data_IF_615184369681
#
_entry.id   IF_615184369681
#
_cell.length_a   1.000
_cell.length_b   1.000
_cell.length_c   1.000
_cell.angle_alpha   90.00
_cell.angle_beta   90.00
_cell.angle_gamma   90.00
#
_symmetry.space_group_name_H-M   'P 1'
#
loop_
_entity.id
_entity.type
_entity.pdbx_description
1 polymer ?
#
# COMPACT_ATOMS: atom_id res chain seq x y z
N UNK A 1 21.42 -2.34 44.19
CA UNK A 1 20.90 -2.35 45.56
C UNK A 1 22.15 -2.58 46.41
N UNK A 2 22.45 -2.11 47.38
CA UNK A 2 23.55 -1.55 47.96
C UNK A 2 24.21 -3.10 48.99
N UNK A 3 25.75 -3.00 48.99
CA UNK A 3 25.77 -3.57 50.20
C UNK A 3 26.23 -3.00 51.71
N UNK A 4 26.09 -3.64 52.61
CA UNK A 4 25.95 -3.19 53.56
C UNK A 4 26.89 -4.10 54.56
N UNK A 5 27.43 -3.60 55.27
CA UNK A 5 28.85 -4.60 56.15
C UNK A 5 28.11 -4.16 57.16
N UNK A 6 28.38 -5.64 58.17
CA UNK A 6 28.00 -5.60 59.98
C UNK A 6 29.32 -5.97 60.17
N UNK A 7 29.96 -5.39 61.33
CA UNK A 7 30.89 -5.12 61.77
C UNK A 7 31.21 -6.47 63.03
N UNK A 8 32.22 -6.69 63.27
CA UNK A 8 32.63 -7.54 65.17
C UNK A 8 32.83 -6.73 65.94
N UNK A 9 32.24 -6.51 66.82
CA UNK A 9 32.41 -6.08 67.99
C UNK A 9 32.41 -6.64 69.13
N UNK A 10 33.77 -6.94 70.09
CA UNK A 10 33.69 -6.20 71.70
C UNK A 10 35.32 -6.93 72.13
N UNK A 11 36.08 -6.72 72.29
CA UNK A 11 36.93 -6.94 73.26
C UNK A 11 36.26 -6.86 74.68
N UNK A 12 36.86 -8.08 75.48
CA UNK A 12 36.50 -8.04 77.14
C UNK A 12 37.81 -7.83 77.43
N UNK A 13 37.95 -6.63 78.37
CA UNK A 13 38.64 -6.14 79.17
C UNK A 13 38.95 -6.64 80.59
N UNK A 14 39.87 -7.52 80.70
CA UNK A 14 39.96 -8.39 82.17
C UNK A 14 41.12 -7.55 83.08
N UNK A 15 40.20 -7.14 84.18
CA UNK A 15 40.99 -6.28 84.97
C UNK A 15 41.70 -7.42 86.50
N UNK A 16 42.99 -6.81 85.91
CA UNK A 16 43.59 -7.44 87.53
C UNK A 16 43.33 -6.64 88.82
N UNK A 17 43.06 -7.41 89.51
CA UNK A 17 42.84 -7.35 91.11
C UNK A 17 43.42 -8.30 91.79
N UNK A 18 45.12 -7.87 92.60
CA UNK A 18 45.34 -8.74 93.07
C UNK A 18 45.10 -8.02 94.53
N UNK A 19 44.52 -9.31 95.67
CA UNK A 19 44.33 -8.92 96.90
C UNK A 19 44.08 -9.80 97.76
N UNK A 20 45.54 -10.49 98.70
CA UNK A 20 45.42 -10.97 99.65
C UNK A 20 44.49 -12.15 100.26
N UNK A 21 45.29 -13.08 100.48
CA UNK A 21 45.51 -13.88 101.74
C UNK A 21 44.11 -14.84 101.78
N UNK A 22 43.93 -16.07 101.58
CA UNK A 22 42.87 -17.20 102.02
C UNK A 22 43.40 -18.35 101.68
N UNK A 23 43.52 -19.08 103.16
CA UNK A 23 43.71 -20.35 103.67
C UNK A 23 44.09 -21.75 102.55
N UNK A 24 44.98 -22.35 102.83
CA UNK A 24 45.39 -23.45 102.53
C UNK A 24 44.07 -24.64 102.50
N UNK A 25 43.68 -24.93 101.41
CA UNK A 25 42.73 -26.18 101.94
C UNK A 25 43.41 -27.18 101.68
N UNK A 26 43.02 -28.24 102.44
CA UNK A 26 43.18 -29.48 102.87
C UNK A 26 42.97 -30.16 101.49
N UNK A 27 44.17 -31.53 101.77
CA UNK A 27 44.13 -32.98 100.68
C UNK A 27 43.20 -33.26 99.76
N UNK A 28 42.12 -32.55 99.43
CA UNK A 28 40.97 -33.18 98.75
C UNK A 28 41.13 -32.05 96.97
N UNK A 29 42.30 -30.97 97.30
CA UNK A 29 43.10 -30.20 95.61
C UNK A 29 43.27 -31.16 94.61
N UNK A 30 44.09 -32.04 95.19
CA UNK A 30 43.87 -33.33 93.64
C UNK A 30 43.27 -33.82 93.07
N UNK A 31 42.19 -34.13 94.29
CA UNK A 31 41.25 -34.95 93.18
C UNK A 31 40.15 -33.93 92.41
N UNK A 32 39.99 -32.67 93.20
CA UNK A 32 39.12 -31.66 92.14
C UNK A 32 40.29 -31.80 91.00
N UNK A 33 41.04 -31.32 91.17
CA UNK A 33 42.03 -31.21 89.47
C UNK A 33 42.16 -32.25 88.61
N UNK A 34 42.10 -33.60 89.66
CA UNK A 34 42.09 -34.65 88.40
C UNK A 34 40.75 -35.49 87.92
N UNK A 35 39.85 -34.64 88.43
CA UNK A 35 38.35 -34.56 88.11
C UNK A 35 37.71 -33.54 86.84
N UNK A 36 38.79 -32.47 87.00
CA UNK A 36 38.62 -31.05 86.58
C UNK A 36 39.39 -31.90 84.80
N UNK A 37 40.39 -32.65 85.15
CA UNK A 37 40.89 -32.82 83.57
C UNK A 37 40.36 -33.75 82.87
N UNK A 38 39.70 -34.68 83.72
CA UNK A 38 38.67 -35.64 82.81
C UNK A 38 37.69 -35.17 82.31
N UNK A 39 36.59 -34.28 83.25
CA UNK A 39 35.35 -33.62 82.53
C UNK A 39 36.38 -32.93 81.35
N UNK A 40 37.56 -32.15 81.13
CA UNK A 40 37.74 -31.38 80.25
C UNK A 40 37.91 -32.39 78.90
N UNK A 41 38.77 -33.70 79.33
CA UNK A 41 38.79 -35.04 78.24
C UNK A 41 37.69 -35.32 77.52
N UNK A 42 36.37 -34.66 78.22
CA UNK A 42 35.44 -35.47 77.80
C UNK A 42 34.78 -34.70 77.39
N UNK A 43 34.77 -33.49 77.72
CA UNK A 43 34.49 -32.19 76.84
C UNK A 43 35.33 -31.72 75.48
N UNK A 44 36.28 -32.24 75.59
CA UNK A 44 37.10 -32.42 74.24
C UNK A 44 36.68 -33.31 73.14
N UNK A 45 36.04 -34.73 73.57
CA UNK A 45 35.93 -35.86 72.97
C UNK A 45 34.55 -35.63 72.33
N UNK A 46 33.40 -34.85 73.79
CA UNK A 46 32.18 -34.46 72.94
C UNK A 46 32.32 -33.42 71.66
N UNK A 47 33.16 -32.37 71.83
CA UNK A 47 33.24 -31.11 70.75
C UNK A 47 33.58 -31.74 69.63
N UNK A 48 34.55 -33.00 69.58
CA UNK A 48 34.84 -34.09 68.11
C UNK A 48 33.98 -34.65 67.69
N UNK A 49 32.69 -35.19 68.59
CA UNK A 49 31.64 -35.78 68.07
C UNK A 49 30.79 -34.69 67.57
N UNK A 50 30.17 -33.96 68.15
CA UNK A 50 29.45 -32.89 67.39
C UNK A 50 30.05 -31.88 66.39
N UNK A 51 31.26 -32.21 66.18
CA UNK A 51 31.66 -31.57 64.22
C UNK A 51 31.62 -32.58 63.77
N UNK A 52 31.48 -33.83 64.09
CA UNK A 52 31.87 -34.81 63.03
C UNK A 52 30.16 -35.23 62.44
N UNK A 53 29.47 -35.10 63.69
CA UNK A 53 27.80 -35.29 63.28
C UNK A 53 27.35 -34.10 62.32
N UNK A 54 27.71 -32.70 62.55
CA UNK A 54 27.50 -31.84 61.93
C UNK A 54 28.08 -31.62 60.52
N UNK A 55 29.10 -32.02 60.79
CA UNK A 55 29.78 -32.78 58.80
C UNK A 55 28.50 -33.81 58.09
N UNK A 56 28.46 -34.62 58.85
CA UNK A 56 28.00 -35.35 58.32
C UNK A 56 25.98 -35.22 57.97
N UNK A 57 26.02 -34.29 58.85
CA UNK A 57 23.86 -33.69 58.48
C UNK A 57 24.76 -32.47 57.41
N UNK A 58 25.52 -32.06 57.31
CA UNK A 58 26.11 -31.00 55.82
C UNK A 58 25.62 -31.53 54.47
N UNK A 59 26.61 -32.74 54.52
CA UNK A 59 27.00 -33.96 53.87
C UNK A 59 26.04 -34.43 53.16
N UNK A 60 24.76 -35.07 54.23
CA UNK A 60 23.43 -35.73 53.76
C UNK A 60 22.46 -34.29 53.04
N UNK A 61 22.31 -33.22 53.37
CA UNK A 61 21.62 -32.12 53.12
C UNK A 61 21.97 -31.72 51.62
N UNK A 62 23.60 -31.89 51.55
CA UNK A 62 24.43 -31.27 49.92
C UNK A 62 23.71 -32.57 48.95
N UNK A 63 23.72 -34.04 49.55
CA UNK A 63 23.37 -35.24 48.90
C UNK A 63 21.73 -35.11 48.48
N UNK A 64 20.63 -34.61 49.35
CA UNK A 64 19.67 -34.39 48.75
C UNK A 64 19.17 -33.10 47.68
N UNK A 65 20.04 -32.19 48.18
CA UNK A 65 19.55 -31.17 47.70
C UNK A 65 20.40 -31.48 45.71
N UNK A 66 21.26 -32.20 45.37
CA UNK A 66 21.72 -32.49 44.27
C UNK A 66 21.16 -33.43 43.76
N UNK A 67 20.53 -34.61 44.45
CA UNK A 67 19.41 -35.22 44.12
C UNK A 67 17.74 -34.70 43.34
N UNK A 68 17.67 -33.58 43.79
CA UNK A 68 16.64 -32.44 43.94
C UNK A 68 16.47 -31.99 42.56
N UNK A 69 17.78 -30.90 42.47
CA UNK A 69 18.28 -30.05 41.06
C UNK A 69 18.33 -31.50 40.09
N UNK A 70 19.03 -32.66 40.53
CA UNK A 70 18.90 -34.04 39.03
C UNK A 70 17.39 -34.06 38.83
N UNK A 71 16.72 -34.75 39.63
CA UNK A 71 14.97 -34.58 39.40
C UNK A 71 13.89 -32.96 38.55
N UNK A 72 14.52 -32.24 39.10
CA UNK A 72 14.15 -30.81 38.56
C UNK A 72 14.64 -30.85 36.96
N UNK A 73 15.86 -31.01 36.64
CA UNK A 73 16.61 -30.69 35.12
C UNK A 73 15.52 -31.86 34.56
N UNK A 74 15.31 -33.17 34.83
CA UNK A 74 15.11 -34.03 34.59
C UNK A 74 13.49 -33.51 33.65
N UNK A 75 12.20 -33.28 35.43
CA UNK A 75 11.40 -32.74 34.94
C UNK A 75 10.81 -32.17 33.68
N UNK A 76 12.34 -30.94 33.58
CA UNK A 76 12.38 -29.52 32.52
C UNK A 76 12.88 -29.86 31.01
N UNK A 77 13.43 -31.20 31.15
CA UNK A 77 13.64 -31.99 29.80
C UNK A 77 12.23 -32.57 29.36
N UNK A 78 11.79 -33.32 30.23
CA UNK A 78 10.35 -34.17 29.67
C UNK A 78 9.28 -32.78 29.39
N UNK A 79 9.25 -31.46 29.63
CA UNK A 79 8.28 -30.93 29.64
C UNK A 79 8.37 -30.40 28.37
N UNK A 80 10.10 -29.92 28.31
CA UNK A 80 10.15 -29.31 26.68
C UNK A 80 10.34 -30.02 25.88
N UNK A 81 10.27 -31.01 25.91
CA UNK A 81 10.04 -32.32 24.99
C UNK A 81 8.70 -32.59 24.72
N UNK A 82 7.80 -32.79 25.81
CA UNK A 82 6.37 -32.13 25.19
C UNK A 82 5.88 -30.93 24.93
N UNK A 83 6.20 -29.99 25.16
CA UNK A 83 6.17 -28.41 24.33
C UNK A 83 6.30 -28.27 22.83
N UNK A 84 7.49 -29.35 22.53
CA UNK A 84 8.02 -29.59 21.58
C UNK A 84 7.07 -30.36 20.44
N UNK A 85 6.68 -31.20 21.17
CA UNK A 85 6.01 -32.41 20.16
C UNK A 85 4.47 -31.82 20.00
N UNK A 86 3.82 -30.76 20.67
CA UNK A 86 2.84 -30.20 21.10
C UNK A 86 2.85 -29.21 19.71
N UNK A 87 3.78 -28.44 19.68
CA UNK A 87 3.96 -27.37 18.40
C UNK A 87 4.06 -28.15 17.19
N UNK A 88 4.86 -28.94 17.31
CA UNK A 88 4.87 -29.66 15.82
C UNK A 88 3.49 -30.48 15.38
N UNK A 89 2.88 -30.66 16.03
CA UNK A 89 1.32 -30.79 15.57
C UNK A 89 0.62 -29.86 15.33
N UNK A 90 0.84 -29.16 16.24
CA UNK A 90 -0.09 -28.00 15.51
C UNK A 90 0.54 -27.03 14.41
N UNK A 91 1.97 -27.09 14.01
CA UNK A 91 2.00 -26.48 12.55
C UNK A 91 2.03 -27.57 11.77
N UNK A 92 1.67 -29.02 12.13
CA UNK A 92 1.71 -29.72 10.90
C UNK A 92 -0.23 -29.70 10.30
N UNK A 93 -0.32 -29.66 11.44
CA UNK A 93 -2.34 -29.06 11.10
C UNK A 93 -2.30 -28.09 10.39
N UNK A 94 -1.50 -26.99 10.64
CA UNK A 94 -1.98 -25.68 10.10
C UNK A 94 -1.48 -25.75 8.32
N UNK A 95 -0.64 -26.61 8.36
CA UNK A 95 -0.19 -26.66 7.24
C UNK A 95 -0.69 -27.69 6.17
N UNK A 96 -1.48 -29.02 6.67
CA UNK A 96 -2.56 -29.13 5.96
C UNK A 96 -4.04 -28.03 5.35
N UNK A 97 -4.33 -27.53 6.86
CA UNK A 97 -5.37 -26.60 5.96
C UNK A 97 -4.80 -25.26 5.41
N UNK A 98 -3.79 -24.93 5.40
CA UNK A 98 -3.09 -24.24 4.60
C UNK A 98 -3.08 -24.63 2.72
N UNK A 99 -2.36 -25.93 2.97
CA UNK A 99 -2.94 -26.88 1.64
C UNK A 99 -4.06 -27.04 0.90
N UNK A 100 -5.40 -27.15 1.76
CA UNK A 100 -6.78 -27.78 1.74
C UNK A 100 -7.41 -26.42 0.99
N UNK A 101 -6.70 -25.29 1.95
CA UNK A 101 -7.45 -23.58 1.19
C UNK A 101 -6.95 -23.60 0.06
N UNK A 102 -5.51 -23.87 -0.24
CA UNK A 102 -5.42 -22.92 -1.87
C UNK A 102 -5.73 -24.07 -2.32
N UNK A 103 -5.78 -25.58 -2.08
CA UNK A 103 -6.26 -26.74 -3.78
C UNK A 103 -7.90 -26.49 -3.55
N UNK A 104 -7.99 -25.74 -2.50
CA UNK A 104 -9.50 -24.85 -3.05
C UNK A 104 -10.31 -24.15 -4.05
N UNK A 105 -8.69 -22.69 -3.30
CA UNK A 105 -8.79 -21.53 -4.01
C UNK A 105 -8.46 -21.76 -5.83
N UNK A 106 -7.13 -22.40 -6.10
CA UNK A 106 -6.89 -23.77 -7.30
C UNK A 106 -7.79 -23.61 -8.29
N UNK A 107 -8.62 -24.88 -7.33
CA UNK A 107 -9.78 -25.48 -8.27
C UNK A 107 -10.78 -24.66 -8.79
N UNK A 108 -11.30 -23.60 -7.71
CA UNK A 108 -12.81 -22.26 -8.08
C UNK A 108 -11.74 -21.30 -9.02
N UNK A 109 -10.69 -21.04 -9.05
CA UNK A 109 -10.02 -19.97 -10.03
C UNK A 109 -10.08 -20.38 -11.00
N UNK A 110 -9.72 -21.99 -10.91
CA UNK A 110 -9.92 -22.81 -12.81
C UNK A 110 -11.21 -22.50 -13.40
N UNK A 111 -12.24 -23.44 -12.06
CA UNK A 111 -13.77 -23.11 -12.83
C UNK A 111 -14.29 -21.37 -13.00
N UNK A 112 -13.63 -20.40 -12.28
CA UNK A 112 -13.73 -18.69 -13.13
C UNK A 112 -12.94 -18.94 -14.41
N UNK A 113 -11.93 -19.41 -14.53
CA UNK A 113 -11.32 -19.35 -15.89
C UNK A 113 -12.06 -19.60 -16.84
N UNK A 114 -12.95 -21.28 -16.79
CA UNK A 114 -12.95 -22.14 -17.57
C UNK A 114 -14.38 -21.22 -17.89
N UNK A 115 -15.58 -21.10 -17.25
CA UNK A 115 -17.05 -19.95 -17.55
C UNK A 115 -16.60 -18.98 -18.41
N UNK A 116 -15.26 -17.88 -17.79
CA UNK A 116 -14.92 -16.73 -18.62
C UNK A 116 -14.75 -17.34 -20.17
N UNK A 117 -14.29 -18.46 -20.59
CA UNK A 117 -13.85 -19.27 -22.09
C UNK A 117 -15.44 -19.74 -22.67
N UNK A 118 -15.92 -20.15 -21.61
CA UNK A 118 -17.52 -20.32 -22.16
C UNK A 118 -18.52 -19.26 -22.82
N UNK A 119 -17.93 -18.43 -22.19
CA UNK A 119 -19.04 -16.94 -22.43
C UNK A 119 -18.62 -16.32 -23.96
N UNK A 120 -17.44 -16.99 -24.83
CA UNK A 120 -17.23 -16.54 -26.16
C UNK A 120 -17.61 -15.22 -26.36
N UNK A 121 -17.63 -14.36 -25.81
CA UNK A 121 -17.75 -12.76 -26.17
C UNK A 121 -17.12 -12.06 -25.12
N UNK A 122 -15.55 -11.76 -25.63
CA UNK A 122 -14.98 -10.86 -25.26
C UNK A 122 -15.50 -9.85 -24.75
N UNK A 123 -15.51 -9.29 -23.66
CA UNK A 123 -15.85 -8.23 -22.86
C UNK A 123 -15.15 -7.80 -22.47
N UNK A 124 -14.57 -6.58 -22.67
CA UNK A 124 -13.87 -5.68 -21.72
C UNK A 124 -14.26 -5.21 -20.30
N UNK A 125 -13.49 -5.66 -19.37
CA UNK A 125 -13.30 -5.18 -18.18
C UNK A 125 -13.07 -3.76 -18.05
N UNK A 126 -14.16 -2.92 -17.34
CA UNK A 126 -14.11 -1.05 -16.91
C UNK A 126 -13.34 -1.29 -15.62
N UNK A 127 -12.31 -0.92 -15.91
CA UNK A 127 -11.20 -0.40 -14.76
C UNK A 127 -11.38 1.04 -14.47
N UNK A 128 -12.04 1.47 -13.37
CA UNK A 128 -12.16 2.51 -12.36
C UNK A 128 -11.29 2.92 -11.63
N UNK A 129 -10.59 4.31 -12.60
CA UNK A 129 -9.57 5.04 -11.82
C UNK A 129 -10.52 6.75 -11.66
N UNK A 130 -10.00 6.74 -10.30
CA UNK A 130 -10.52 8.28 -10.07
C UNK A 130 -9.67 9.45 -10.54
N UNK A 131 -10.43 10.35 -11.10
CA UNK A 131 -9.16 11.11 -12.12
C UNK A 131 -10.31 12.56 -12.13
N UNK A 132 -9.56 13.34 -11.90
CA UNK A 132 -9.57 15.19 -12.21
C UNK A 132 -8.98 15.53 -13.08
N UNK A 133 -9.03 17.16 -13.89
CA UNK A 133 -8.53 17.84 -14.14
C UNK A 133 -7.17 18.54 -13.39
N UNK A 134 -6.12 18.54 -13.93
CA UNK A 134 -4.55 18.95 -13.09
C UNK A 134 -3.65 19.81 -13.72
N UNK A 135 -3.88 19.99 -14.48
CA UNK A 135 -3.20 20.46 -15.33
C UNK A 135 -3.23 21.03 -17.02
N UNK A 136 -2.65 22.54 -17.14
CA UNK A 136 -2.98 23.13 -18.76
C UNK A 136 -1.76 23.17 -18.88
N UNK A 137 -1.69 23.01 -20.18
CA UNK A 137 -0.43 23.54 -21.01
C UNK A 137 -1.10 24.38 -22.08
N UNK A 138 -0.30 25.99 -22.33
CA UNK A 138 -0.78 26.59 -23.24
C UNK A 138 0.52 26.73 -24.36
N UNK A 139 0.05 26.35 -25.22
CA UNK A 139 0.82 26.73 -26.75
C UNK A 139 1.76 27.87 -26.30
N UNK A 140 0.79 28.74 -26.75
CA UNK A 140 0.88 30.36 -26.26
C UNK A 140 1.69 30.99 -25.11
N UNK A 141 2.95 31.73 -24.93
CA UNK A 141 2.57 32.59 -23.84
C UNK A 141 2.27 33.60 -24.21
N UNK A 142 0.69 33.60 -22.94
CA UNK A 142 0.22 34.74 -23.52
C UNK A 142 0.14 36.48 -22.64
N UNK A 143 1.57 35.98 -22.10
CA UNK A 143 1.86 37.20 -21.47
C UNK A 143 3.69 36.77 -20.98
N UNK A 144 3.79 37.63 -20.84
CA UNK A 144 5.79 37.45 -20.57
C UNK A 144 6.04 37.06 -19.00
N UNK A 145 5.24 37.18 -18.28
CA UNK A 145 4.46 36.35 -16.93
C UNK A 145 3.83 35.31 -17.05
N UNK A 146 4.70 34.43 -17.52
CA UNK A 146 3.82 32.74 -16.99
C UNK A 146 2.34 32.78 -16.40
N UNK A 147 1.25 33.14 -17.07
CA UNK A 147 -0.04 33.51 -16.39
C UNK A 147 -0.72 32.21 -16.03
N UNK A 148 0.07 31.18 -15.34
CA UNK A 148 -0.57 29.80 -15.14
C UNK A 148 -0.51 30.49 -13.26
N UNK A 149 -1.80 30.94 -13.15
CA UNK A 149 -1.94 31.04 -11.56
C UNK A 149 -3.50 31.05 -11.42
N UNK A 150 -3.90 29.11 -11.01
CA UNK A 150 -5.39 29.13 -10.72
C UNK A 150 -5.83 29.59 -9.75
N UNK A 151 -4.99 30.81 -9.17
CA UNK A 151 -5.97 31.58 -8.36
C UNK A 151 -6.11 32.82 -8.22
N UNK A 152 -5.67 33.52 -9.38
CA UNK A 152 -5.75 34.99 -9.57
C UNK A 152 -5.87 35.15 -11.01
N UNK A 153 -7.82 35.43 -11.45
CA UNK A 153 -7.97 35.60 -12.47
C UNK A 153 -7.64 37.24 -12.79
N UNK A 154 -6.71 38.21 -12.66
CA UNK A 154 -6.32 39.26 -13.40
C UNK A 154 -6.08 39.04 -15.41
N UNK A 155 -7.38 39.44 -16.15
CA UNK A 155 -7.36 38.80 -17.35
C UNK A 155 -6.03 39.36 -18.22
N UNK A 156 -5.84 38.39 -18.79
CA UNK A 156 -4.70 38.05 -19.84
C UNK A 156 -5.41 38.95 -21.42
N UNK A 157 -4.68 40.04 -21.33
CA UNK A 157 -4.57 41.06 -22.35
C UNK A 157 -5.94 41.07 -23.27
N UNK A 158 -7.07 41.18 -22.79
CA UNK A 158 -8.38 40.79 -23.94
C UNK A 158 -8.11 39.36 -24.77
N UNK A 159 -7.67 38.55 -24.46
CA UNK A 159 -7.70 36.91 -24.82
C UNK A 159 -8.60 36.18 -24.30
N UNK A 160 -9.08 35.36 -25.26
CA UNK A 160 -9.75 33.66 -24.27
C UNK A 160 -8.82 32.79 -23.68
N UNK A 161 -9.18 32.20 -22.49
CA UNK A 161 -8.47 31.63 -21.81
C UNK A 161 -9.42 30.49 -21.22
N UNK A 162 -9.27 29.12 -21.09
CA UNK A 162 -10.04 28.35 -20.41
C UNK A 162 -9.06 28.26 -18.45
N UNK A 163 -10.65 28.09 -17.74
CA UNK A 163 -10.19 27.99 -16.18
C UNK A 163 -10.74 26.42 -15.86
N UNK A 164 -9.98 26.24 -15.04
CA UNK A 164 -10.49 24.75 -14.05
C UNK A 164 -11.32 25.12 -12.93
N UNK A 165 -12.30 25.10 -13.01
CA UNK A 165 -13.42 25.51 -11.91
C UNK A 165 -13.37 24.01 -10.77
N UNK A 166 -13.43 23.22 -11.15
CA UNK A 166 -13.27 22.26 -10.29
C UNK A 166 -12.93 21.17 -10.53
N UNK A 167 -12.99 19.92 -10.00
CA UNK A 167 -11.88 18.94 -9.96
C UNK A 167 -12.47 18.23 -11.87
N UNK A 168 -14.06 18.77 -12.69
CA UNK A 168 -14.61 17.98 -13.32
C UNK A 168 -14.73 18.84 -14.37
N UNK A 169 -14.63 20.11 -14.17
CA UNK A 169 -15.16 21.63 -14.97
C UNK A 169 -14.25 22.15 -15.36
N UNK A 170 -14.28 22.48 -16.92
CA UNK A 170 -13.35 23.22 -17.30
C UNK A 170 -14.13 24.66 -17.94
N UNK A 171 -14.24 26.08 -17.86
CA UNK A 171 -15.02 27.14 -17.91
C UNK A 171 -13.92 27.67 -19.35
N UNK A 172 -14.53 27.93 -20.44
CA UNK A 172 -13.95 28.67 -21.02
C UNK A 172 -14.52 30.10 -20.96
N UNK A 173 -13.17 31.06 -21.20
CA UNK A 173 -14.12 32.61 -20.92
C UNK A 173 -13.54 33.16 -22.52
N UNK A 174 -14.29 33.93 -23.17
CA UNK A 174 -14.34 34.55 -24.47
C UNK A 174 -12.92 35.09 -24.60
N UNK A 175 -12.48 35.74 -25.46
CA UNK A 175 -11.91 37.12 -25.96
C UNK A 175 -13.03 38.26 -25.92
N UNK A 176 -12.61 39.67 -25.81
CA UNK A 176 -12.88 40.46 -26.33
C UNK A 176 -13.16 40.10 -27.83
N UNK A 177 -14.03 41.04 -28.28
CA UNK A 177 -14.05 41.32 -29.60
C UNK A 177 -12.91 42.06 -30.50
N UNK A 178 -12.40 41.13 -31.85
CA UNK A 178 -11.43 41.68 -32.17
C UNK A 178 -10.05 40.67 -31.67
N UNK A 179 -9.59 40.30 -30.92
CA UNK A 179 -8.68 39.50 -30.33
C UNK A 179 -8.94 38.09 -30.60
N UNK A 180 -7.67 37.26 -30.51
CA UNK A 180 -7.39 36.05 -31.16
C UNK A 180 -7.79 34.98 -29.91
N UNK A 181 -8.36 33.96 -29.94
CA UNK A 181 -8.60 32.80 -29.29
C UNK A 181 -7.58 32.06 -29.24
N UNK A 182 -7.38 31.46 -28.08
CA UNK A 182 -6.16 30.57 -28.01
C UNK A 182 -6.28 29.06 -27.32
N UNK A 183 -6.13 28.21 -28.03
CA UNK A 183 -6.24 26.94 -27.80
C UNK A 183 -5.61 26.45 -26.19
N UNK A 184 -6.09 25.96 -25.61
CA UNK A 184 -6.19 25.36 -23.82
C UNK A 184 -6.14 23.79 -24.28
N UNK A 185 -4.77 23.49 -23.60
CA UNK A 185 -4.58 21.64 -23.55
C UNK A 185 -4.89 21.45 -22.27
N UNK A 186 -5.79 20.73 -21.38
CA UNK A 186 -6.25 20.08 -20.10
C UNK A 186 -5.72 18.71 -20.09
N UNK A 187 -4.95 18.43 -19.13
CA UNK A 187 -4.70 16.63 -19.09
C UNK A 187 -5.15 16.41 -17.74
N UNK A 188 -5.98 15.56 -17.32
CA UNK A 188 -6.24 15.19 -16.10
C UNK A 188 -5.02 13.71 -15.43
N UNK A 189 -4.96 14.30 -13.93
CA UNK A 189 -4.03 13.91 -12.91
C UNK A 189 -3.68 12.85 -12.85
N UNK A 190 -4.59 11.76 -13.51
CA UNK A 190 -4.14 10.47 -12.91
C UNK A 190 -3.67 9.34 -14.55
N UNK A 191 -3.35 8.78 -15.37
CA UNK A 191 -2.75 7.87 -16.32
C UNK A 191 -3.42 6.99 -16.10
N UNK A 192 -4.25 6.71 -17.86
CA UNK A 192 -4.46 4.66 -17.83
C UNK A 192 -3.42 3.99 -18.16
N UNK A 193 -2.96 3.92 -16.90
CA UNK A 193 -1.56 2.69 -17.23
C UNK A 193 -2.15 1.33 -17.27
N UNK A 194 -1.28 0.60 -18.62
CA UNK A 194 -1.46 -0.87 -18.74
C UNK A 194 -1.52 -1.76 -17.35
N UNK A 195 -2.38 -3.03 -17.00
CA UNK A 195 -2.39 -3.47 -15.84
C UNK A 195 -1.15 -4.36 -15.88
N UNK A 196 -0.81 -4.75 -14.70
CA UNK A 196 0.52 -5.72 -14.55
C UNK A 196 0.38 -7.23 -15.50
N UNK A 197 -0.78 -7.19 -14.08
CA UNK A 197 -1.71 -8.95 -14.77
C UNK A 197 -3.09 -8.73 -14.94
N UNK A 198 -3.41 -8.91 -16.15
CA UNK A 198 -4.97 -9.20 -16.09
C UNK A 198 -5.10 -10.22 -17.36
N UNK A 199 -6.05 -11.36 -16.99
CA UNK A 199 -7.01 -12.18 -17.71
C UNK A 199 -7.88 -11.57 -18.77
N UNK A 200 -8.08 -10.57 -18.71
CA UNK A 200 -9.48 -9.85 -19.57
C UNK A 200 -8.59 -8.83 -20.13
N UNK A 201 -9.62 -8.29 -21.68
CA UNK A 201 -9.13 -7.22 -21.69
C UNK A 201 -9.90 -5.70 -20.58
N UNK A 202 -8.58 -5.08 -20.83
CA UNK A 202 -9.44 -3.81 -19.47
C UNK A 202 -9.52 -2.76 -20.28
N UNK A 203 -10.64 -1.78 -19.58
CA UNK A 203 -10.81 -0.68 -20.61
C UNK A 203 -11.12 0.28 -19.28
N UNK A 204 -10.44 1.06 -20.35
CA UNK A 204 -10.32 2.93 -19.42
C UNK A 204 -11.23 3.77 -20.44
N UNK A 205 -12.05 4.69 -19.52
CA UNK A 205 -13.02 5.69 -20.61
C UNK A 205 -13.46 6.40 -19.66
N UNK A 206 -13.27 7.78 -20.47
CA UNK A 206 -13.80 8.79 -19.78
C UNK A 206 -14.33 9.77 -21.16
N UNK A 207 -16.07 10.44 -20.32
CA UNK A 207 -16.63 11.44 -21.15
C UNK A 207 -16.48 12.73 -21.19
N UNK A 208 -16.58 13.63 -21.84
CA UNK A 208 -17.00 14.93 -21.54
C UNK A 208 -18.06 15.85 -22.67
N UNK A 209 -19.02 16.50 -21.66
CA UNK A 209 -19.99 16.92 -22.07
C UNK A 209 -19.28 18.68 -22.79
N UNK A 210 -19.76 19.13 -23.98
CA UNK A 210 -19.48 20.43 -24.92
C UNK A 210 -20.00 20.99 -24.49
N UNK A 211 -20.37 22.49 -24.15
CA UNK A 211 -20.93 23.53 -23.67
C UNK A 211 -20.28 25.11 -24.30
N UNK A 212 -21.10 25.81 -25.11
CA UNK A 212 -20.49 27.02 -26.31
C UNK A 212 -22.11 27.79 -26.52
N UNK A 213 -21.63 29.17 -26.66
CA UNK A 213 -22.93 29.94 -26.26
C UNK A 213 -22.98 29.97 -28.10
N UNK A 214 -24.15 30.51 -28.34
CA UNK A 214 -25.16 29.99 -29.64
C UNK A 214 -24.45 31.30 -31.03
N UNK A 215 -24.24 32.50 -30.06
CA UNK A 215 -23.73 33.34 -30.89
C UNK A 215 -22.16 32.96 -31.92
N UNK A 216 -21.21 32.53 -31.78
CA UNK A 216 -19.94 31.99 -32.04
C UNK A 216 -19.96 31.30 -33.71
N UNK A 217 -19.62 31.61 -34.73
CA UNK A 217 -19.40 31.16 -35.56
C UNK A 217 -19.07 29.41 -35.51
N UNK A 218 -19.07 28.81 -36.14
CA UNK A 218 -18.96 27.19 -36.21
C UNK A 218 -17.39 26.95 -36.04
N UNK A 219 -16.90 27.84 -37.39
CA UNK A 219 -15.41 28.19 -38.04
C UNK A 219 -14.32 28.35 -36.53
N UNK A 220 -14.91 28.98 -35.49
CA UNK A 220 -14.29 29.78 -34.51
C UNK A 220 -14.25 28.37 -32.84
N UNK A 221 -14.31 27.54 -33.26
CA UNK A 221 -15.01 26.52 -32.08
C UNK A 221 -14.02 25.46 -32.57
N UNK A 222 -12.99 25.07 -31.21
CA UNK A 222 -12.31 23.98 -31.27
C UNK A 222 -12.69 22.95 -30.20
N UNK A 223 -12.83 21.63 -30.65
CA UNK A 223 -12.60 20.85 -29.49
C UNK A 223 -11.67 19.70 -29.73
N UNK A 224 -10.79 19.17 -29.16
CA UNK A 224 -10.54 17.75 -29.74
C UNK A 224 -10.43 17.25 -27.76
N UNK A 225 -10.88 15.40 -28.52
CA UNK A 225 -10.49 14.62 -26.86
C UNK A 225 -9.40 13.12 -27.49
N UNK A 226 -8.68 13.26 -26.25
CA UNK A 226 -8.10 12.16 -26.31
C UNK A 226 -6.87 11.83 -25.54
N UNK A 227 -5.88 11.17 -25.98
CA UNK A 227 -4.76 10.28 -24.92
C UNK A 227 -3.67 10.77 -25.29
N UNK A 228 -2.63 11.61 -24.21
CA UNK A 228 -1.58 12.08 -25.04
C UNK A 228 0.10 10.58 -23.72
N UNK A 229 0.54 10.31 -24.86
CA UNK A 229 1.74 8.97 -24.10
C UNK A 229 2.47 9.96 -23.08
N UNK A 230 2.43 9.52 -21.96
CA UNK A 230 3.36 9.90 -20.73
C UNK A 230 4.95 10.24 -21.12
N UNK A 231 5.73 9.40 -22.06
CA UNK A 231 6.90 9.22 -22.20
C UNK A 231 7.16 9.91 -23.64
N UNK A 232 6.32 9.92 -24.49
CA UNK A 232 6.68 10.40 -25.97
C UNK A 232 6.27 11.58 -26.09
N UNK A 233 5.03 12.19 -25.52
CA UNK A 233 4.27 12.75 -25.91
C UNK A 233 3.57 12.60 -27.30
N UNK A 234 3.40 11.45 -27.82
CA UNK A 234 2.59 11.64 -28.57
C UNK A 234 0.96 11.26 -28.30
N UNK A 235 -0.09 11.63 -29.33
CA UNK A 235 -1.04 11.94 -28.68
C UNK A 235 -1.86 11.21 -29.75
N UNK A 236 -3.10 10.30 -28.73
CA UNK A 236 -4.14 9.65 -30.14
C UNK A 236 -5.51 10.66 -29.96
N UNK A 237 -6.10 11.16 -30.75
CA UNK A 237 -7.50 12.18 -30.57
C UNK A 237 -8.05 12.56 -31.86
N UNK A 238 -9.97 12.59 -31.45
CA UNK A 238 -10.64 13.29 -32.05
C UNK A 238 -10.58 14.23 -32.06
N UNK A 239 -11.19 15.29 -33.28
CA UNK A 239 -10.84 16.66 -33.52
C UNK A 239 -12.48 16.66 -33.76
N UNK A 240 -13.63 17.25 -33.20
CA UNK A 240 -14.79 17.72 -33.76
C UNK A 240 -15.12 18.49 -34.68
N UNK A 241 -13.91 19.63 -34.96
CA UNK A 241 -13.90 21.03 -35.46
C UNK A 241 -13.74 19.85 -36.90
N UNK A 242 -12.97 19.25 -37.35
CA UNK A 242 -12.65 18.31 -38.45
C UNK A 242 -12.96 17.51 -38.50
N UNK A 243 -13.74 16.56 -37.90
CA UNK A 243 -14.93 15.25 -38.13
C UNK A 243 -13.57 14.14 -38.11
N UNK A 244 -12.38 14.38 -37.69
CA UNK A 244 -11.00 13.68 -37.78
C UNK A 244 -10.48 13.00 -36.31
N UNK A 245 -10.24 11.46 -36.59
CA UNK A 245 -9.19 11.26 -35.39
C UNK A 245 -7.80 11.21 -35.99
N UNK A 246 -7.04 11.57 -35.19
CA UNK A 246 -5.34 11.34 -36.01
C UNK A 246 -4.59 10.39 -34.48
N UNK A 247 -4.08 8.99 -34.90
CA UNK A 247 -3.14 8.57 -34.30
C UNK A 247 -1.89 9.08 -34.09
N UNK A 248 -0.96 8.60 -33.57
CA UNK A 248 0.07 8.55 -32.82
C UNK A 248 1.66 9.37 -33.65
N UNK A 249 1.16 8.85 -34.51
CA UNK A 249 1.89 9.53 -36.09
C UNK A 249 1.36 10.39 -36.90
N UNK A 250 0.41 11.37 -36.28
CA UNK A 250 -0.30 12.70 -36.84
C UNK A 250 -1.27 12.08 -38.06
N UNK A 251 -0.98 10.78 -38.42
CA UNK A 251 -2.46 10.16 -39.50
C UNK A 251 -3.80 10.97 -39.24
N UNK A 252 -4.23 11.06 -40.47
CA UNK A 252 -6.20 11.29 -39.65
C UNK A 252 -6.70 10.68 -40.72
N UNK A 253 -7.83 10.50 -40.23
CA UNK A 253 -8.66 9.65 -40.86
C UNK A 253 -10.15 10.21 -40.49
N UNK A 254 -10.67 10.33 -41.47
CA UNK A 254 -12.46 10.90 -41.75
C UNK A 254 -12.74 10.21 -41.45
N UNK A 255 -13.95 11.00 -40.65
CA UNK A 255 -15.67 10.39 -40.16
C UNK A 255 -16.43 10.90 -41.46
N UNK A 256 -17.34 9.40 -41.33
CA UNK A 256 -18.41 9.65 -42.15
C UNK A 256 -19.51 10.63 -40.95
N UNK A 257 -20.01 11.58 -41.37
CA UNK A 257 -21.60 12.30 -40.88
C UNK A 257 -21.65 12.21 -39.05
N UNK A 258 -20.76 13.37 -38.88
CA UNK A 258 -20.54 13.74 -37.32
C UNK A 258 -20.95 14.97 -37.65
N UNK A 259 -21.48 15.49 -37.03
CA UNK A 259 -22.05 17.36 -36.38
C UNK A 259 -22.21 17.20 -35.40
N UNK A 260 -20.80 18.34 -34.75
CA UNK A 260 -20.73 18.68 -33.05
C UNK A 260 -21.97 19.70 -33.00
N UNK A 261 -22.20 19.63 -31.87
CA UNK A 261 -23.83 20.43 -31.49
C UNK A 261 -23.60 20.68 -29.53
N UNK A 262 -23.96 21.69 -29.82
CA UNK A 262 -24.08 21.97 -27.95
C UNK A 262 -24.51 21.11 -27.11
N UNK A 263 -24.19 20.46 -26.06
CA UNK A 263 -24.67 19.98 -24.73
C UNK A 263 -23.98 17.87 -25.81
N UNK A 264 -23.43 17.96 -26.80
CA UNK A 264 -22.54 17.05 -27.05
C UNK A 264 -21.90 16.43 -26.15
N UNK A 265 -22.16 14.95 -26.08
CA UNK A 265 -21.25 14.36 -25.10
C UNK A 265 -20.26 13.53 -26.08
N UNK A 266 -18.77 13.62 -26.18
CA UNK A 266 -17.71 12.74 -26.37
C UNK A 266 -17.11 11.73 -25.62
N UNK A 267 -17.07 10.70 -25.74
CA UNK A 267 -15.99 9.65 -25.42
C UNK A 267 -14.66 9.52 -25.73
N UNK A 268 -13.95 8.79 -24.99
CA UNK A 268 -12.80 8.06 -25.41
C UNK A 268 -12.35 7.16 -24.09
N UNK A 269 -11.86 5.88 -25.11
CA UNK A 269 -12.03 4.62 -24.51
C UNK A 269 -10.25 3.70 -25.24
N UNK A 270 -9.85 3.18 -24.02
CA UNK A 270 -8.49 2.87 -24.28
C UNK A 270 -8.49 1.51 -24.07
N UNK A 271 -8.69 0.26 -25.07
CA UNK A 271 -8.74 -0.87 -23.91
C UNK A 271 -7.21 -1.78 -24.72
N UNK A 272 -6.76 -2.63 -23.05
CA UNK A 272 -5.42 -3.16 -23.33
C UNK A 272 -5.79 -4.70 -22.99
N UNK A 273 -5.18 -5.11 -24.14
CA UNK A 273 -5.04 -6.70 -24.16
C UNK A 273 -4.78 -7.14 -22.83
N UNK A 274 -5.30 -8.99 -22.87
CA UNK A 274 -4.66 -9.83 -21.69
C UNK A 274 -3.61 -9.79 -21.59
N UNK A 275 -2.58 -9.92 -20.43
CA UNK A 275 -0.94 -9.69 -20.49
C UNK A 275 -0.45 -11.26 -20.91
N UNK A 276 -1.51 -11.91 -20.95
CA UNK A 276 -0.92 -13.34 -22.00
C UNK A 276 -0.97 -13.28 -23.34
N UNK A 277 -1.38 -11.98 -23.84
CA UNK A 277 -2.35 -12.12 -25.03
C UNK A 277 -0.95 -10.91 -25.65
N UNK A 278 0.70 -11.54 -25.60
CA UNK A 278 1.35 -10.45 -26.06
C UNK A 278 1.68 -10.23 -27.59
N UNK A 279 1.18 -11.05 -28.53
CA UNK A 279 0.30 -10.56 -30.07
C UNK A 279 -0.55 -9.30 -30.56
N UNK A 280 -1.14 -8.91 -29.05
CA UNK A 280 -2.39 -8.34 -29.32
C UNK A 280 -1.94 -6.61 -29.06
N UNK A 281 -2.50 -5.58 -29.40
CA UNK A 281 -1.80 -4.38 -29.76
C UNK A 281 -3.19 -3.81 -28.39
N UNK A 282 -2.91 -2.59 -27.87
CA UNK A 282 -3.96 -2.17 -27.01
C UNK A 282 -4.71 -0.77 -28.29
N UNK A 283 -5.82 -0.70 -28.25
CA UNK A 283 -6.25 0.35 -29.23
C UNK A 283 -7.34 1.45 -28.56
N UNK A 284 -7.32 2.62 -29.19
CA UNK A 284 -8.61 3.74 -28.37
C UNK A 284 -9.51 3.49 -29.51
N UNK A 285 -10.57 4.08 -29.41
CA UNK A 285 -11.96 3.94 -29.76
C UNK A 285 -12.64 5.48 -29.08
N UNK A 286 -13.20 5.95 -30.15
CA UNK A 286 -14.39 7.16 -29.81
C UNK A 286 -16.01 6.95 -29.89
N UNK A 287 -16.30 7.94 -29.10
CA UNK A 287 -17.87 7.90 -28.83
C UNK A 287 -18.63 9.34 -29.09
N UNK A 288 -19.62 9.41 -29.67
CA UNK A 288 -20.59 10.22 -29.66
C UNK A 288 -22.16 10.32 -29.17
N UNK A 289 -22.85 10.72 -28.01
CA UNK A 289 -23.58 10.58 -27.13
C UNK A 289 -24.04 9.13 -27.31
N UNK A 290 -22.93 8.03 -26.56
CA UNK A 290 -23.00 6.67 -26.27
C UNK A 290 -22.64 5.98 -27.72
N UNK A 291 -22.79 6.31 -28.68
CA UNK A 291 -22.15 5.70 -29.40
C UNK A 291 -20.78 5.94 -29.86
N UNK A 292 -20.48 5.00 -30.67
CA UNK A 292 -18.77 4.75 -31.35
C UNK A 292 -18.87 5.56 -32.33
N UNK A 293 -17.87 6.11 -33.08
CA UNK A 293 -17.74 6.83 -33.83
C UNK A 293 -16.33 6.07 -34.45
N UNK A 294 -16.75 6.00 -36.08
CA UNK A 294 -15.64 5.46 -37.10
C UNK A 294 -14.85 3.97 -36.31
N UNK A 295 -13.87 3.55 -36.71
CA UNK A 295 -13.29 3.11 -36.46
C UNK A 295 -12.48 3.11 -35.16
N UNK A 296 -11.54 2.27 -34.74
CA UNK A 296 -11.25 2.00 -33.85
C UNK A 296 -9.39 1.96 -33.45
N UNK A 297 -8.02 2.99 -32.90
CA UNK A 297 -6.65 3.01 -33.79
C UNK A 297 -6.68 2.20 -32.83
N UNK A 298 -5.51 1.42 -33.51
CA UNK A 298 -4.61 0.34 -33.06
C UNK A 298 -3.38 0.96 -32.64
N UNK A 299 -3.26 0.70 -31.13
CA UNK A 299 -2.15 1.06 -30.86
C UNK A 299 -0.33 0.46 -30.78
N UNK A 300 0.29 0.42 -32.09
CA UNK A 300 1.31 -0.44 -32.32
C UNK A 300 2.47 -0.26 -31.65
N UNK A 301 2.92 1.10 -31.02
CA UNK A 301 3.74 1.12 -29.97
C UNK A 301 3.16 1.03 -29.03
N UNK A 302 2.88 0.44 -28.22
CA UNK A 302 2.03 -0.55 -26.90
C UNK A 302 2.64 0.11 -25.75
N UNK A 303 2.81 1.57 -26.03
CA UNK A 303 2.74 1.66 -24.35
C UNK A 303 1.94 1.77 -23.24
N UNK A 304 3.00 1.90 -22.04
CA UNK A 304 2.56 1.55 -21.07
C UNK A 304 1.66 2.21 -20.18
N UNK A 305 1.13 3.82 -20.94
CA UNK A 305 0.62 5.06 -20.05
C UNK A 305 0.08 6.14 -20.87
N UNK A 306 -1.03 6.63 -20.75
CA UNK A 306 -1.79 7.11 -21.50
C UNK A 306 -2.27 8.63 -20.84
N UNK A 307 -2.56 9.42 -20.92
CA UNK A 307 -2.94 10.07 -19.81
C UNK A 307 -4.07 10.94 -20.87
N UNK A 308 -5.49 11.10 -19.83
CA UNK A 308 -6.36 11.67 -20.80
C UNK A 308 -6.32 12.88 -21.22
N UNK A 309 -6.97 13.50 -21.93
CA UNK A 309 -6.84 14.97 -22.22
C UNK A 309 -7.74 15.67 -23.55
N UNK A 310 -8.27 17.05 -23.09
CA UNK A 310 -9.11 17.87 -24.24
C UNK A 310 -7.70 19.07 -24.37
N UNK A 311 -8.29 18.90 -25.86
CA UNK A 311 -7.86 20.64 -26.27
C UNK A 311 -9.31 21.64 -26.47
N UNK A 312 -9.22 22.59 -25.71
CA UNK A 312 -10.32 23.48 -26.19
C UNK A 312 -10.16 24.84 -26.48
N UNK A 313 -10.92 25.76 -27.64
CA UNK A 313 -11.02 26.46 -27.70
C UNK A 313 -13.13 27.33 -28.26
N UNK A 314 -13.08 28.30 -27.43
CA UNK A 314 -14.50 28.53 -27.71
C UNK A 314 -15.30 27.61 -26.88
N UNK A 315 -15.22 26.47 -26.31
CA UNK A 315 -16.10 25.74 -25.72
C UNK A 315 -15.87 25.25 -24.07
N UNK A 316 -16.23 25.42 -22.98
CA UNK A 316 -16.33 24.94 -22.01
C UNK A 316 -16.51 23.57 -22.08
N UNK A 317 -16.16 23.10 -20.84
CA UNK A 317 -16.75 21.32 -20.68
C UNK A 317 -16.69 20.65 -19.10
N UNK A 318 -17.54 19.46 -19.27
CA UNK A 318 -18.01 19.23 -17.83
C UNK A 318 -17.26 17.18 -18.15
N UNK A 319 -16.18 17.15 -17.03
CA UNK A 319 -16.26 16.15 -17.69
C UNK A 319 -16.63 14.53 -16.81
N UNK A 320 -16.80 13.36 -17.40
CA UNK A 320 -17.00 12.56 -16.35
C UNK A 320 -16.19 11.44 -16.24
N UNK A 321 -15.43 11.35 -15.56
CA UNK A 321 -13.98 10.26 -15.49
C UNK A 321 -14.68 9.01 -14.99
N UNK A 322 -15.91 8.69 -14.40
CA UNK A 322 -16.53 7.45 -13.59
C UNK A 322 -16.22 7.52 -12.34
N UNK A 323 -16.31 8.60 -11.59
CA UNK A 323 -16.12 8.84 -10.36
C UNK A 323 -16.93 8.32 -9.09
N UNK A 324 -18.02 8.18 -10.46
CA UNK A 324 -19.48 8.02 -9.30
C UNK A 324 -20.33 7.27 -10.70
N UNK A 325 -19.90 6.47 -11.18
CA UNK A 325 -21.19 5.56 -12.04
C UNK A 325 -22.92 5.64 -11.72
N UNK A 326 -22.97 6.04 -10.39
CA UNK A 326 -24.24 5.64 -9.71
C UNK A 326 -25.03 7.06 -10.16
N UNK A 327 -24.13 7.83 -10.06
CA UNK A 327 -24.91 9.64 -9.68
C UNK A 327 -24.82 9.98 -11.24
N UNK A 328 -24.25 9.64 -11.53
CA UNK A 328 -24.19 10.53 -13.23
C UNK A 328 -22.70 9.05 -13.89
N UNK A 329 -23.84 8.21 -14.13
CA UNK A 329 -23.51 6.74 -15.10
C UNK A 329 -22.51 7.61 -16.85
N UNK A 330 -21.72 6.81 -17.34
CA UNK A 330 -21.26 7.30 -18.57
C UNK A 330 -22.90 7.37 -19.67
N UNK A 331 -22.82 8.07 -20.70
CA UNK A 331 -23.81 7.69 -21.84
C UNK A 331 -23.71 6.62 -22.27
N UNK A 332 -22.23 6.36 -22.84
CA UNK A 332 -21.57 5.17 -23.48
C UNK A 332 -22.11 4.19 -22.52
N UNK A 333 -22.43 2.64 -22.63
CA UNK A 333 -22.91 1.68 -22.46
C UNK A 333 -21.48 0.74 -22.37
N UNK A 334 -20.47 0.89 -21.11
CA UNK A 334 -19.34 -0.09 -20.81
C UNK A 334 -19.64 -1.07 -20.96
N UNK A 335 -20.79 -1.56 -20.25
CA UNK A 335 -20.75 -3.11 -20.05
C UNK A 335 -21.50 -3.89 -21.45
N UNK A 336 -21.24 -3.24 -22.39
CA UNK A 336 -21.62 -3.80 -23.55
C UNK A 336 -20.13 -4.19 -24.68
N UNK A 337 -19.59 -3.20 -24.39
CA UNK A 337 -18.70 -3.12 -24.97
C UNK A 337 -17.72 -4.72 -25.32
N UNK A 338 -17.46 -4.61 -26.28
CA UNK A 338 -16.94 -5.54 -27.13
C UNK A 338 -15.73 -5.45 -27.99
N UNK A 339 -14.81 -6.84 -27.99
CA UNK A 339 -13.46 -5.96 -28.38
C UNK A 339 -13.65 -6.51 -30.07
N UNK A 340 -13.11 -4.86 -30.31
CA UNK A 340 -13.31 -4.94 -31.81
C UNK A 340 -12.37 -5.30 -32.98
N UNK A 341 -12.56 -6.07 -33.80
CA UNK A 341 -12.28 -6.70 -34.73
C UNK A 341 -11.42 -5.44 -36.26
N UNK A 342 -12.37 -4.81 -35.94
CA UNK A 342 -11.50 -3.79 -37.10
C UNK A 342 -11.05 -2.52 -36.87
N UNK A 343 -10.24 -1.76 -37.61
CA UNK A 343 -9.11 -0.97 -37.14
C UNK A 343 -8.72 -0.01 -38.17
N UNK A 344 -8.19 1.49 -38.25
CA UNK A 344 -7.63 1.92 -38.72
C UNK A 344 -6.57 1.69 -38.90
#
# INVERSE_FOLDING_TARGET
MAQEGLSPNSDWILVEKEGDDFEKPSTNSDNIQKKFEEEKKEMVTLKRKNNFLENELKEMDLKEIEEIKQDFQKLIEENNEQLKAEKDEKINYLEEKIKKTNDLFEKKFGDLIKLNNLTGNKYANFIKIKNKWSEIEYICKCCSNKCININKLNGINGNGYGNIINDENIKYINCLEGEKNFNVYVYAENSFNKPKHCFNYSLYYFEIECNFEEELNKDEKYMSIGLKNSSTHKSIRFSAMNDKVFNEKNESFKLDNTSWNNNDIFGCGLVYPPTNKLDEYPYVFFTQNGKQIGKAVLLKENFNSYKPYVRVECCSIEANFGNDLESKPFNYDISKHSILDEFY
#
